data_IF_795516462132
#
_entry.id   IF_795516462132
#
_cell.length_a   1.000
_cell.length_b   1.000
_cell.length_c   1.000
_cell.angle_alpha   90.00
_cell.angle_beta   90.00
_cell.angle_gamma   90.00
#
_symmetry.space_group_name_H-M   'P 1'
#
loop_
_entity.id
_entity.type
_entity.pdbx_description
1 polymer ?
#
# COMPACT_ATOMS: atom_id res chain seq x y z
N UNK A 1 30.51 -8.18 20.23
CA UNK A 1 29.81 -7.41 20.20
C UNK A 1 28.35 -8.17 20.11
N UNK A 2 27.46 -8.43 21.33
CA UNK A 2 26.69 -9.26 20.47
C UNK A 2 25.18 -8.39 20.36
N UNK A 3 24.79 -8.73 18.97
CA UNK A 3 24.00 -7.84 17.98
C UNK A 3 22.33 -8.84 18.93
N UNK A 4 22.07 -7.78 19.37
CA UNK A 4 20.32 -8.16 19.84
C UNK A 4 19.95 -7.92 19.04
N UNK A 5 19.18 -8.67 18.16
CA UNK A 5 18.12 -8.70 17.25
C UNK A 5 17.19 -8.80 18.25
N UNK A 6 16.47 -7.81 18.32
CA UNK A 6 14.51 -7.57 19.16
C UNK A 6 13.54 -8.64 17.97
N UNK A 7 13.55 -9.74 18.09
CA UNK A 7 13.15 -10.96 17.87
C UNK A 7 11.17 -10.26 18.37
N UNK A 8 10.80 -9.53 17.29
CA UNK A 8 9.11 -9.28 17.49
C UNK A 8 8.73 -10.16 17.35
N UNK A 9 8.11 -10.89 18.53
CA UNK A 9 7.15 -12.03 18.25
C UNK A 9 5.62 -11.85 17.97
N UNK A 10 5.99 -12.49 16.34
CA UNK A 10 4.96 -12.49 15.90
C UNK A 10 3.42 -13.01 16.15
N UNK A 11 2.76 -12.65 16.68
CA UNK A 11 1.47 -13.09 16.80
C UNK A 11 -0.16 -13.31 15.58
N UNK A 12 -0.19 -14.57 15.82
CA UNK A 12 -1.50 -14.67 14.73
C UNK A 12 -2.16 -13.46 15.12
N UNK A 13 -2.88 -12.80 14.24
CA UNK A 13 -4.03 -11.92 14.31
C UNK A 13 -5.40 -12.22 13.71
N UNK A 14 -6.31 -12.65 14.50
CA UNK A 14 -7.83 -12.86 13.70
C UNK A 14 -8.07 -11.60 12.35
N UNK A 15 -8.55 -12.40 11.68
CA UNK A 15 -9.03 -11.57 10.79
C UNK A 15 -10.67 -11.17 10.85
N UNK A 16 -10.47 -9.91 11.81
CA UNK A 16 -11.45 -8.91 12.23
C UNK A 16 -10.78 -7.18 12.64
N UNK A 17 -11.87 -6.39 12.33
CA UNK A 17 -10.91 -5.05 12.21
C UNK A 17 -10.92 -4.79 13.74
N UNK A 18 -11.43 -5.00 14.81
CA UNK A 18 -10.79 -4.99 16.19
C UNK A 18 -9.40 -5.44 16.49
N UNK A 19 -8.78 -6.57 15.86
CA UNK A 19 -8.01 -7.27 16.72
C UNK A 19 -6.87 -6.63 15.46
N UNK A 20 -6.92 -6.45 14.16
CA UNK A 20 -6.40 -5.90 12.90
C UNK A 20 -5.83 -4.52 13.66
N UNK A 21 -7.03 -3.46 13.93
CA UNK A 21 -6.36 -2.13 14.76
C UNK A 21 -5.74 -2.44 15.94
N UNK A 22 -5.85 -3.06 16.48
CA UNK A 22 -4.76 -3.32 17.57
C UNK A 22 -3.16 -4.11 17.66
N UNK A 23 -3.25 -4.85 16.83
CA UNK A 23 -1.96 -5.02 15.91
C UNK A 23 -1.21 -4.05 15.61
N UNK A 24 -1.87 -3.00 15.02
CA UNK A 24 -1.39 -2.05 13.81
C UNK A 24 -0.90 -0.75 14.86
N UNK A 25 -1.44 -0.92 16.18
CA UNK A 25 -1.17 0.21 17.24
C UNK A 25 -0.38 -0.08 18.17
N UNK A 26 -0.24 -1.50 18.40
CA UNK A 26 1.65 -2.16 18.70
C UNK A 26 2.58 -2.85 18.14
N UNK A 27 2.24 -2.93 16.51
CA UNK A 27 3.74 -2.70 15.93
C UNK A 27 4.31 -1.25 15.69
N UNK A 28 3.12 0.02 15.71
CA UNK A 28 4.36 0.74 15.27
C UNK A 28 4.29 1.97 16.40
N UNK A 29 3.68 1.02 17.49
CA UNK A 29 3.26 2.14 18.86
C UNK A 29 2.51 3.54 18.31
N UNK A 30 1.89 3.58 17.16
CA UNK A 30 0.82 4.99 17.18
C UNK A 30 -0.82 4.11 17.91
N UNK A 31 -1.56 5.34 18.06
CA UNK A 31 -2.81 5.28 18.59
C UNK A 31 -3.43 6.70 19.08
N UNK A 32 -4.36 7.24 18.62
CA UNK A 32 -5.75 6.00 17.96
C UNK A 32 -5.58 6.10 16.92
N UNK A 33 -5.77 4.57 15.90
CA UNK A 33 -5.88 4.59 14.62
C UNK A 33 -6.87 4.69 14.12
N UNK A 34 -7.64 4.76 13.07
CA UNK A 34 -8.69 4.38 12.15
C UNK A 34 -8.49 3.32 10.99
N UNK A 35 -9.28 2.20 10.64
CA UNK A 35 -9.38 1.94 9.56
C UNK A 35 -10.46 2.45 8.67
N UNK A 36 -9.72 2.72 7.57
CA UNK A 36 -10.73 3.00 6.32
C UNK A 36 -11.06 2.16 5.12
N UNK A 37 -9.86 1.62 4.98
CA UNK A 37 -10.10 0.70 3.71
C UNK A 37 -9.20 -0.82 4.25
N UNK A 38 -9.62 -1.61 3.62
CA UNK A 38 -8.92 -3.35 3.18
C UNK A 38 -9.60 -3.59 2.09
N UNK A 39 -8.05 -4.12 1.59
CA UNK A 39 -7.91 -5.22 0.45
C UNK A 39 -7.46 -6.48 0.50
N UNK A 40 -8.03 -7.73 -0.24
CA UNK A 40 -7.25 -8.88 0.11
C UNK A 40 -6.42 -8.96 -1.38
N UNK A 41 -4.98 -9.14 -1.54
CA UNK A 41 -4.40 -9.45 -2.81
C UNK A 41 -3.57 -10.91 -2.51
N UNK A 42 -3.50 -11.88 -3.28
CA UNK A 42 -3.25 -13.17 -2.86
C UNK A 42 -3.24 -13.67 -1.86
N UNK A 43 -2.30 -13.81 -0.82
CA UNK A 43 -2.10 -14.41 0.69
C UNK A 43 -2.04 -13.09 1.26
N UNK A 44 -2.02 -12.30 0.75
CA UNK A 44 -1.88 -10.73 1.86
C UNK A 44 -3.24 -10.18 1.95
N UNK A 45 -3.49 -8.93 3.24
CA UNK A 45 -4.37 -8.20 3.44
C UNK A 45 -3.71 -7.16 3.34
N UNK A 46 -4.08 -6.05 2.47
CA UNK A 46 -3.68 -4.26 2.67
C UNK A 46 -4.19 -3.56 3.66
N UNK A 47 -4.00 -3.39 4.46
CA UNK A 47 -4.97 -2.41 5.46
C UNK A 47 -4.27 -0.87 4.93
N UNK A 48 -5.09 0.06 4.49
CA UNK A 48 -5.28 1.77 4.71
C UNK A 48 -6.00 1.87 6.04
N UNK A 49 -5.51 2.90 6.91
CA UNK A 49 -5.62 3.53 7.86
C UNK A 49 -5.63 4.93 8.02
N UNK A 50 -5.64 5.69 8.82
CA UNK A 50 -5.55 6.86 9.42
C UNK A 50 -5.56 6.88 10.55
N UNK A 51 -4.07 7.53 10.70
CA UNK A 51 -3.38 8.30 12.43
C UNK A 51 -3.02 9.89 12.44
N UNK A 52 -3.46 10.04 13.41
CA UNK A 52 -4.18 11.94 13.21
C UNK A 52 -4.28 12.16 11.79
N UNK A 53 -3.33 12.96 11.27
CA UNK A 53 -4.18 13.66 9.78
C UNK A 53 -3.08 12.70 8.49
N UNK A 54 -2.81 11.66 9.22
CA UNK A 54 -1.40 10.95 7.80
C UNK A 54 -2.26 9.21 7.71
N UNK A 55 -1.81 8.93 6.62
CA UNK A 55 -2.30 8.00 5.50
C UNK A 55 -1.37 6.83 6.40
N UNK A 56 -1.96 5.70 7.17
CA UNK A 56 -0.89 4.91 6.79
C UNK A 56 -1.07 3.40 6.20
N UNK A 57 -0.27 2.78 5.91
CA UNK A 57 -0.94 1.57 5.62
C UNK A 57 -0.33 -0.05 6.51
N UNK A 58 -0.87 -0.56 6.15
CA UNK A 58 -0.35 -1.64 6.92
C UNK A 58 -0.86 -3.52 6.10
N UNK A 59 0.78 -3.95 6.04
CA UNK A 59 0.48 -5.26 5.50
C UNK A 59 0.22 -6.40 6.00
N UNK A 60 -0.61 -7.58 5.85
CA UNK A 60 -0.71 -8.73 6.55
C UNK A 60 -0.50 -10.04 5.23
N UNK A 61 0.27 -11.24 6.17
CA UNK A 61 0.00 -12.19 5.75
C UNK A 61 -0.67 -13.29 5.96
N UNK A 62 -1.97 -13.66 5.26
CA UNK A 62 -2.35 -15.02 5.76
C UNK A 62 -1.71 -16.20 5.96
N UNK A 63 -1.62 -16.63 7.27
CA UNK A 63 -1.76 -17.84 7.70
C UNK A 63 -2.40 -18.98 7.60
N UNK A 64 -1.86 -20.51 7.89
CA UNK A 64 -2.77 -21.61 7.89
C UNK A 64 -4.00 -21.94 8.34
N UNK A 65 -4.32 -21.30 9.16
CA UNK A 65 -5.29 -20.90 9.94
C UNK A 65 -6.30 -19.69 10.08
N UNK A 66 -6.36 -18.91 8.95
CA UNK A 66 -7.62 -17.73 8.46
C UNK A 66 -6.47 -16.51 9.43
N UNK A 67 -5.37 -16.77 10.35
CA UNK A 67 -4.85 -15.98 11.22
C UNK A 67 -3.92 -14.81 10.27
N UNK A 68 -3.87 -13.64 10.40
CA UNK A 68 -3.12 -12.97 9.65
C UNK A 68 -1.46 -12.89 10.61
N UNK A 69 -0.30 -12.31 9.87
CA UNK A 69 0.27 -11.82 10.71
C UNK A 69 0.93 -10.35 9.70
N UNK A 70 0.89 -9.46 10.78
CA UNK A 70 1.96 -8.42 11.05
C UNK A 70 3.05 -7.90 9.62
N UNK A 71 2.99 -7.82 8.82
CA UNK A 71 4.38 -7.77 8.10
C UNK A 71 5.11 -6.43 8.12
N UNK A 72 4.40 -5.58 7.50
CA UNK A 72 4.68 -4.03 8.01
C UNK A 72 3.92 -2.87 8.52
N UNK A 73 4.18 -1.91 9.06
CA UNK A 73 3.54 -0.45 9.18
C UNK A 73 3.79 0.31 8.75
N UNK A 74 3.35 1.12 7.70
CA UNK A 74 3.95 2.66 7.96
C UNK A 74 3.14 3.43 7.73
N UNK A 75 3.15 5.06 8.20
CA UNK A 75 2.50 5.95 7.71
C UNK A 75 3.48 7.22 6.78
N UNK A 76 2.65 8.57 7.08
CA UNK A 76 3.16 9.59 6.55
C UNK A 76 2.20 10.87 6.09
N UNK A 77 2.90 11.65 6.17
CA UNK A 77 1.61 13.24 5.70
C UNK A 77 1.24 13.17 4.20
N UNK A 78 1.67 12.43 3.66
CA UNK A 78 1.61 12.31 1.98
C UNK A 78 -0.04 11.64 2.07
N UNK A 79 -0.89 12.19 1.33
CA UNK A 79 -2.38 11.96 0.92
C UNK A 79 -2.34 10.48 0.24
N UNK A 80 -1.51 10.06 -0.32
CA UNK A 80 -1.29 8.94 -1.25
C UNK A 80 0.17 8.14 -0.97
N UNK A 81 0.04 6.60 -1.17
CA UNK A 81 1.31 6.05 -0.92
C UNK A 81 1.14 4.78 -1.95
N UNK A 82 2.30 4.50 -2.56
CA UNK A 82 2.67 3.68 -3.38
C UNK A 82 3.73 2.69 -2.64
N UNK A 83 3.44 1.38 -3.64
CA UNK A 83 5.11 0.03 -2.50
C UNK A 83 4.22 -0.92 -3.55
N UNK A 84 5.41 -2.04 -3.42
CA UNK A 84 5.37 -3.04 -4.34
C UNK A 84 5.42 -4.09 -3.44
N UNK A 85 4.18 -4.81 -2.95
CA UNK A 85 3.84 -6.01 -1.82
C UNK A 85 4.26 -7.16 -2.80
N UNK A 86 4.87 -7.84 -1.99
CA UNK A 86 5.14 -9.60 -2.51
C UNK A 86 4.39 -10.57 -1.88
N UNK A 87 3.79 -10.91 -2.51
CA UNK A 87 2.47 -12.01 -1.81
C UNK A 87 2.79 -13.35 -2.61
N UNK A 88 2.93 -13.94 -1.53
CA UNK A 88 3.77 -15.32 -2.44
C UNK A 88 4.46 -15.30 -3.11
N UNK A 89 4.42 -15.96 -4.63
CA UNK A 89 4.97 -15.82 -5.15
C UNK A 89 4.94 -14.52 -6.66
N UNK A 90 3.88 -13.93 -6.44
CA UNK A 90 3.75 -12.89 -7.01
C UNK A 90 3.64 -11.42 -6.35
N UNK A 91 4.26 -10.59 -7.51
CA UNK A 91 4.43 -9.12 -6.90
C UNK A 91 2.91 -8.23 -7.32
N UNK A 92 3.01 -7.61 -6.68
CA UNK A 92 1.27 -6.38 -6.67
C UNK A 92 2.31 -5.13 -6.72
N UNK A 93 2.22 -4.05 -7.44
CA UNK A 93 1.96 -2.44 -7.03
C UNK A 93 0.86 -2.41 -6.15
N UNK A 94 1.15 -1.54 -5.52
CA UNK A 94 -0.38 -0.94 -4.41
C UNK A 94 -0.29 0.44 -4.88
N UNK A 95 -1.52 1.23 -4.84
CA UNK A 95 -1.87 2.28 -4.85
C UNK A 95 -2.89 2.81 -4.03
N UNK A 96 -2.59 3.66 -2.73
CA UNK A 96 -3.79 3.78 -1.80
C UNK A 96 -3.88 5.14 -0.93
N UNK A 97 -4.89 5.63 -0.50
CA UNK A 97 -4.51 6.70 0.27
C UNK A 97 -6.33 7.95 0.33
N UNK A 98 -6.17 8.86 0.54
CA UNK A 98 -7.36 9.69 0.20
C UNK A 98 -7.81 10.08 -1.48
N UNK A 99 -8.75 9.99 -1.65
CA UNK A 99 -9.71 10.22 -2.87
C UNK A 99 -10.71 11.90 -3.49
N UNK A 100 -9.47 12.44 -3.55
CA UNK A 100 -9.99 13.92 -3.40
C UNK A 100 -9.92 14.27 -5.44
N UNK A 101 -11.00 13.39 -5.68
CA UNK A 101 -11.17 13.64 -7.14
C UNK A 101 -9.69 12.46 -8.65
N UNK A 102 -9.30 11.71 -7.84
CA UNK A 102 -8.36 10.90 -8.62
C UNK A 102 -9.73 9.41 -9.43
N UNK A 103 -9.39 9.59 -10.60
CA UNK A 103 -9.40 8.31 -11.76
C UNK A 103 -8.86 7.46 -12.23
N UNK A 104 -7.38 7.91 -12.06
CA UNK A 104 -6.84 6.72 -12.46
C UNK A 104 -5.03 6.63 -12.38
N UNK A 105 -4.28 6.15 -12.36
CA UNK A 105 -2.28 6.28 -12.48
C UNK A 105 -2.23 5.07 -13.93
N UNK A 106 -0.68 6.01 -13.96
CA UNK A 106 0.16 4.64 -14.79
C UNK A 106 1.49 5.20 -13.71
N UNK A 107 2.02 4.00 -13.62
CA UNK A 107 2.72 3.41 -12.77
C UNK A 107 4.37 2.71 -13.25
N UNK A 108 5.30 3.64 -13.63
CA UNK A 108 6.03 2.25 -14.40
C UNK A 108 7.47 1.79 -12.96
N UNK A 109 7.41 0.09 -13.33
CA UNK A 109 7.95 -0.75 -12.85
C UNK A 109 9.27 -1.43 -13.61
N UNK A 110 10.18 -1.35 -12.80
CA UNK A 110 11.28 -2.08 -14.30
C UNK A 110 11.14 -1.82 -15.67
N UNK A 111 11.04 -0.64 -15.73
CA UNK A 111 10.72 -0.40 -17.28
C UNK A 111 9.68 -0.45 -18.25
N UNK A 112 8.44 -1.11 -17.46
CA UNK A 112 6.95 -1.44 -17.87
C UNK A 112 6.03 -0.33 -17.17
N UNK A 113 5.17 -0.35 -18.10
CA UNK A 113 3.51 0.50 -17.53
C UNK A 113 2.74 0.35 -17.62
N UNK A 114 2.14 0.39 -16.14
CA UNK A 114 1.40 -0.06 -15.38
C UNK A 114 0.05 0.43 -15.17
N UNK A 115 -1.56 0.61 -15.51
CA UNK A 115 -2.65 1.46 -16.03
C UNK A 115 -3.12 1.00 -14.59
N UNK A 116 -3.48 1.94 -13.28
CA UNK A 116 -4.66 1.16 -12.44
C UNK A 116 -5.89 2.48 -12.73
N UNK A 117 -7.05 1.87 -12.38
CA UNK A 117 -7.86 2.43 -12.47
C UNK A 117 -8.18 2.86 -10.37
N UNK A 118 -8.47 4.22 -10.48
CA UNK A 118 -8.81 4.17 -8.85
C UNK A 118 -10.52 4.02 -8.54
N UNK A 119 -10.89 3.57 -7.48
CA UNK A 119 -12.01 3.78 -7.11
C UNK A 119 -12.68 4.96 -6.94
N UNK A 120 -14.16 5.53 -7.28
CA UNK A 120 -14.22 6.69 -6.38
C UNK A 120 -15.12 7.09 -5.09
N UNK A 121 -14.52 6.15 -4.02
CA UNK A 121 -14.27 6.26 -2.30
C UNK A 121 -13.35 7.01 -2.12
N UNK A 122 -13.79 7.82 -1.17
CA UNK A 122 -13.00 8.65 -0.65
C UNK A 122 -11.94 8.22 0.07
N UNK A 123 -11.67 6.96 0.36
CA UNK A 123 -10.43 6.33 1.22
C UNK A 123 -10.24 5.03 0.11
N UNK A 124 -9.14 4.80 -0.68
CA UNK A 124 -9.00 3.67 -1.55
C UNK A 124 -8.01 2.59 -1.94
N UNK A 125 -7.84 1.62 -2.32
CA UNK A 125 -6.92 0.56 -2.64
C UNK A 125 -6.91 0.37 -3.45
N UNK A 126 -5.80 0.47 -4.97
CA UNK A 126 -5.96 -0.17 -6.23
C UNK A 126 -4.76 -0.78 -6.43
N UNK A 127 -5.04 -1.78 -6.96
CA UNK A 127 -3.63 -3.28 -6.88
C UNK A 127 -3.68 -3.18 -8.80
N UNK A 128 -2.26 -3.72 -8.99
CA UNK A 128 -2.42 -4.12 -10.73
C UNK A 128 -1.26 -5.51 -9.97
N UNK A 129 -1.37 -6.58 -10.46
CA UNK A 129 -0.18 -7.35 -10.72
C UNK A 129 1.20 -7.24 -11.51
N UNK A 130 2.36 -6.96 -11.14
CA UNK A 130 3.72 -6.90 -12.23
C UNK A 130 4.07 -7.86 -12.56
N UNK A 131 5.12 -8.31 -13.46
CA UNK A 131 5.94 -9.19 -14.16
C UNK A 131 6.99 -8.79 -13.13
N UNK A 132 7.53 -10.29 -13.00
CA UNK A 132 8.65 -11.05 -11.79
C UNK A 132 10.16 -10.49 -12.61
N UNK A 133 10.31 -8.94 -12.97
CA UNK A 133 11.37 -8.48 -13.96
C UNK A 133 12.44 -8.35 -12.69
N UNK A 134 13.83 -8.12 -12.39
CA UNK A 134 14.80 -8.15 -11.99
C UNK A 134 15.25 -7.38 -10.72
N UNK A 135 14.42 -5.86 -11.50
CA UNK A 135 14.36 -4.31 -11.02
C UNK A 135 12.90 -4.40 -10.41
N UNK A 136 12.07 -4.98 -9.53
CA UNK A 136 10.91 -4.59 -9.25
C UNK A 136 10.89 -3.39 -8.08
N UNK A 137 11.43 -1.72 -9.13
CA UNK A 137 12.15 -0.49 -8.33
C UNK A 137 10.38 0.32 -8.83
N UNK A 138 9.82 1.05 -8.36
CA UNK A 138 8.62 1.71 -9.03
C UNK A 138 9.53 3.11 -9.17
N UNK A 139 10.17 3.43 -10.45
CA UNK A 139 10.30 4.72 -11.24
C UNK A 139 9.59 5.88 -10.59
N UNK A 140 8.41 5.65 -11.11
CA UNK A 140 7.56 7.14 -11.71
C UNK A 140 6.22 6.78 -11.17
N UNK A 141 5.43 7.79 -11.14
CA UNK A 141 4.16 7.93 -10.51
C UNK A 141 3.32 8.77 -11.19
N UNK A 142 2.04 8.82 -11.89
CA UNK A 142 1.27 9.83 -12.68
C UNK A 142 0.23 9.52 -12.05
N UNK A 143 -0.69 10.26 -11.35
CA UNK A 143 -2.15 10.54 -11.39
C UNK A 143 -2.63 11.56 -12.57
N UNK A 144 -4.21 10.94 -12.15
CA UNK A 144 -4.94 11.75 -13.55
C UNK A 144 -5.95 11.49 -12.63
N UNK A 145 -6.66 12.88 -12.76
CA UNK A 145 -8.55 13.06 -12.17
C UNK A 145 -9.15 12.21 -12.90
N UNK A 146 -10.82 12.39 -12.46
CA UNK A 146 -12.02 11.89 -13.34
C UNK A 146 -12.10 12.40 -14.51
N UNK A 147 -11.66 13.33 -15.06
CA UNK A 147 -11.54 14.11 -16.06
C UNK A 147 -10.32 14.13 -17.03
N UNK A 148 -9.09 12.89 -16.61
CA UNK A 148 -8.39 12.18 -17.29
C UNK A 148 -7.20 13.34 -17.70
N UNK A 149 -7.04 14.81 -16.68
CA UNK A 149 -6.07 15.39 -16.44
C UNK A 149 -4.74 15.25 -15.75
N UNK A 150 -3.94 15.20 -15.59
CA UNK A 150 -2.49 15.03 -14.85
C UNK A 150 -3.05 16.17 -13.96
N UNK A 151 -2.76 15.47 -12.66
CA UNK A 151 -2.42 15.88 -10.81
C UNK A 151 -1.62 15.77 -10.44
N UNK A 152 -0.79 15.21 -10.75
CA UNK A 152 0.61 14.25 -9.99
C UNK A 152 1.49 14.11 -10.57
N UNK A 153 2.89 14.02 -10.61
CA UNK A 153 3.54 13.39 -11.22
C UNK A 153 4.80 13.26 -10.14
N UNK A 154 5.42 12.17 -9.73
CA UNK A 154 5.98 11.64 -8.58
C UNK A 154 7.55 11.13 -9.81
N UNK A 155 8.59 11.13 -9.76
CA UNK A 155 10.34 10.85 -9.90
C UNK A 155 10.32 11.07 -11.74
N UNK A 156 9.67 11.63 -11.58
CA UNK A 156 9.72 12.21 -13.47
C UNK A 156 9.78 13.08 -14.23
N UNK A 157 10.23 13.60 -14.87
CA UNK A 157 10.55 14.46 -15.74
C UNK A 157 9.64 15.47 -16.30
N UNK A 158 9.50 16.95 -16.23
CA UNK A 158 8.36 17.46 -16.39
C UNK A 158 7.75 18.13 -18.01
N UNK A 159 8.88 17.64 -18.81
CA UNK A 159 9.89 17.41 -20.35
C UNK A 159 9.26 15.60 -21.02
N UNK A 160 9.36 15.12 -20.31
CA UNK A 160 8.85 14.13 -20.35
C UNK A 160 7.53 13.29 -20.31
N UNK A 161 7.32 13.10 -22.03
CA UNK A 161 5.29 12.78 -22.65
C UNK A 161 5.48 11.32 -22.35
N UNK A 162 4.10 11.38 -21.84
CA UNK A 162 3.63 10.34 -21.58
C UNK A 162 3.06 9.38 -22.43
N UNK A 163 3.38 8.46 -23.20
CA UNK A 163 2.66 7.97 -24.09
C UNK A 163 1.31 6.85 -23.58
#
# INVERSE_FOLDING_TARGET
>A
MESHGNETKLHPIRDNEPAIKRSIEQFSNIRPISIKNSLEIGHSKVVLFTFENQIGESIFDKGINKNLLNKNVGHGTSKIRYSIIKSGDTKYVTLLGENDNLGSAKISVGGEIYNLSIPKDHFFISTVKVSDSHESLIEWVVLFDTANKEVLRINLPNDQVLE
#
